data_IF_336038203349
#
_entry.id   IF_336038203349
#
_cell.length_a   1.000
_cell.length_b   1.000
_cell.length_c   1.000
_cell.angle_alpha   90.00
_cell.angle_beta   90.00
_cell.angle_gamma   90.00
#
_symmetry.space_group_name_H-M   'P 1'
#
loop_
_entity.id
_entity.type
_entity.pdbx_description
1 polymer ?
#
# COMPACT_ATOMS: atom_id res chain seq x y z
N UNK A 1 10.68 -1.93 -12.47
CA UNK A 1 9.99 -2.60 -13.54
C UNK A 1 10.94 -3.72 -12.76
N UNK A 2 11.77 -4.42 -12.16
CA UNK A 2 11.95 -5.20 -11.66
C UNK A 2 11.91 -5.32 -9.71
N UNK A 3 11.55 -4.95 -9.04
CA UNK A 3 11.18 -4.95 -7.58
C UNK A 3 9.64 -4.87 -7.69
N UNK A 4 8.77 -4.64 -8.25
CA UNK A 4 7.56 -5.24 -8.64
C UNK A 4 7.24 -6.91 -8.63
N UNK A 5 8.03 -7.05 -9.83
CA UNK A 5 7.64 -8.35 -10.55
C UNK A 5 8.53 -9.09 -9.30
N UNK A 6 9.95 -8.78 -8.62
CA UNK A 6 9.98 -9.65 -7.65
C UNK A 6 9.17 -10.14 -6.57
N UNK A 7 8.60 -8.81 -6.06
CA UNK A 7 7.92 -9.27 -5.12
C UNK A 7 6.28 -9.96 -5.23
N UNK A 8 5.67 -9.58 -6.47
CA UNK A 8 4.33 -10.13 -6.78
C UNK A 8 4.94 -11.83 -7.17
N UNK A 9 6.01 -11.95 -7.30
CA UNK A 9 6.66 -13.36 -7.86
C UNK A 9 6.82 -14.05 -6.58
N UNK A 10 7.21 -13.48 -5.40
CA UNK A 10 7.43 -13.73 -4.29
C UNK A 10 6.05 -14.31 -3.77
N UNK A 11 5.58 -13.23 -3.79
CA UNK A 11 4.22 -14.05 -3.16
C UNK A 11 3.33 -14.92 -3.46
N UNK A 12 3.31 -15.10 -5.46
CA UNK A 12 3.02 -16.47 -6.42
C UNK A 12 3.39 -18.07 -5.60
N UNK A 13 5.23 -17.32 -4.88
CA UNK A 13 5.74 -18.91 -4.87
C UNK A 13 5.00 -19.43 -3.26
N UNK A 14 4.13 -19.15 -2.90
CA UNK A 14 3.69 -19.64 -1.65
C UNK A 14 2.91 -19.00 -0.39
N UNK A 15 3.29 -17.58 -0.38
CA UNK A 15 2.18 -16.48 0.39
C UNK A 15 2.55 -16.88 1.81
N UNK A 16 3.42 -16.95 2.12
CA UNK A 16 3.41 -17.78 3.46
C UNK A 16 3.16 -16.70 4.86
N UNK A 17 2.82 -15.82 4.29
CA UNK A 17 1.65 -15.21 5.38
C UNK A 17 0.50 -14.20 5.07
N UNK A 18 0.03 -14.80 3.86
CA UNK A 18 -1.68 -14.10 3.44
C UNK A 18 -1.57 -12.61 3.02
N UNK A 19 -0.54 -12.57 2.12
CA UNK A 19 0.01 -10.96 1.46
C UNK A 19 -1.22 -10.83 0.59
N UNK A 20 -2.01 -9.94 0.41
CA UNK A 20 -2.42 -9.66 -1.18
C UNK A 20 -1.74 -8.84 -1.93
N UNK A 21 -1.97 -8.69 -3.11
CA UNK A 21 -1.57 -8.06 -4.19
C UNK A 21 -2.71 -7.52 -5.17
N UNK A 22 -2.81 -5.72 -4.66
CA UNK A 22 -4.13 -5.36 -5.30
C UNK A 22 -3.72 -4.28 -6.72
N UNK A 23 -4.29 -4.16 -7.80
CA UNK A 23 -3.48 -3.58 -8.98
C UNK A 23 -4.86 -2.44 -9.21
N UNK A 24 -4.71 -1.56 -9.91
CA UNK A 24 -6.13 -0.66 -10.10
C UNK A 24 -6.55 -1.13 -11.70
N UNK A 25 -5.53 -1.96 -12.40
CA UNK A 25 -5.35 -2.44 -13.72
C UNK A 25 -4.79 -3.36 -14.34
N UNK A 26 -5.11 -3.85 -15.19
CA UNK A 26 -4.15 -5.49 -15.86
C UNK A 26 -4.20 -4.83 -17.61
N UNK A 27 -3.52 -4.92 -18.50
CA UNK A 27 -2.04 -5.07 -17.89
C UNK A 27 -1.63 -3.78 -17.46
N UNK A 28 -2.71 -2.81 -17.78
CA UNK A 28 -1.87 -1.46 -18.37
C UNK A 28 -1.75 -0.39 -16.62
N UNK A 29 -1.19 -1.26 -15.46
CA UNK A 29 -1.57 -0.72 -14.22
C UNK A 29 -0.84 0.68 -13.78
N UNK A 30 -1.87 1.54 -13.05
CA UNK A 30 -0.55 2.72 -12.76
C UNK A 30 -0.19 2.38 -11.52
N UNK A 31 -1.09 1.71 -10.49
CA UNK A 31 -0.09 1.58 -9.20
C UNK A 31 -0.53 -0.16 -8.84
N UNK A 32 0.28 -0.60 -7.96
CA UNK A 32 0.33 -1.91 -7.65
C UNK A 32 0.52 -1.43 -5.95
N UNK A 33 -0.20 -2.29 -4.85
CA UNK A 33 -0.24 -2.48 -4.00
C UNK A 33 -0.24 -3.83 -3.51
N UNK A 34 0.61 -4.37 -2.23
CA UNK A 34 0.93 -5.22 -1.36
C UNK A 34 0.77 -5.14 0.09
N UNK A 35 -0.26 -5.68 0.80
CA UNK A 35 -0.42 -5.97 2.12
C UNK A 35 -0.93 -6.85 2.29
N UNK A 36 -0.60 -6.86 3.84
CA UNK A 36 -1.16 -8.24 4.91
C UNK A 36 -2.77 -8.44 4.51
N UNK A 37 -3.42 -9.43 4.62
CA UNK A 37 -4.70 -9.82 4.28
C UNK A 37 -4.95 -8.69 5.96
N UNK A 38 -6.67 -8.09 6.18
CA UNK A 38 -6.86 -7.47 6.95
C UNK A 38 -7.41 -8.18 7.95
N UNK A 39 -7.71 -9.50 7.83
CA UNK A 39 -7.96 -10.62 8.68
C UNK A 39 -6.86 -10.85 9.22
N UNK A 40 -5.84 -10.98 8.99
CA UNK A 40 -4.63 -11.56 9.70
C UNK A 40 -4.17 -10.62 10.46
N UNK A 41 -4.05 -9.44 9.97
CA UNK A 41 -3.78 -7.89 11.11
C UNK A 41 -5.19 -7.99 12.42
N UNK A 42 -4.55 -8.65 13.31
CA UNK A 42 -5.60 -9.31 14.46
C UNK A 42 -5.27 -7.38 15.82
N UNK A 43 -4.11 -6.58 15.40
CA UNK A 43 -4.12 -5.36 16.45
C UNK A 43 -4.33 -4.44 15.57
N UNK A 44 -5.43 -3.41 16.13
CA UNK A 44 -5.31 -2.11 14.87
C UNK A 44 -4.29 -1.20 15.32
N UNK A 45 -3.33 -1.26 16.07
CA UNK A 45 -1.80 -0.57 16.56
C UNK A 45 -0.50 -1.11 15.91
N UNK A 46 -0.70 -2.10 15.58
CA UNK A 46 0.21 -2.60 15.17
C UNK A 46 0.75 -2.45 13.77
N UNK A 47 1.70 -1.34 13.64
CA UNK A 47 2.16 -0.87 12.23
C UNK A 47 3.09 -1.47 11.58
N UNK A 48 3.98 -2.26 12.54
CA UNK A 48 5.35 -2.92 12.16
C UNK A 48 4.51 -4.30 11.34
N UNK A 49 4.04 -5.19 11.88
CA UNK A 49 3.31 -5.51 10.73
C UNK A 49 2.19 -5.73 9.79
N UNK A 50 1.44 -4.30 10.09
CA UNK A 50 0.75 -3.93 8.98
C UNK A 50 1.59 -2.80 8.07
N UNK A 51 2.40 -3.77 7.29
CA UNK A 51 3.19 -3.37 6.30
C UNK A 51 2.71 -3.06 5.05
N UNK A 52 2.09 -1.85 4.00
CA UNK A 52 1.91 -1.50 2.79
C UNK A 52 3.44 -1.39 2.10
N UNK A 53 3.52 -1.85 0.76
CA UNK A 53 4.48 -1.78 -0.13
C UNK A 53 3.73 -1.19 -1.35
N UNK A 54 4.14 -0.18 -1.61
CA UNK A 54 3.44 0.69 -3.15
C UNK A 54 4.55 0.89 -3.89
N UNK A 55 4.11 0.66 -5.34
CA UNK A 55 4.70 0.52 -6.93
C UNK A 55 3.58 1.49 -6.95
N UNK A 56 3.88 2.80 -8.05
CA UNK A 56 2.81 3.91 -8.75
C UNK A 56 3.79 4.07 -10.21
N UNK A 57 3.23 4.00 -11.24
CA UNK A 57 3.47 4.53 -12.64
C UNK A 57 2.78 5.73 -12.75
N UNK A 58 1.55 6.12 -11.93
CA UNK A 58 0.67 7.14 -12.08
C UNK A 58 0.24 7.95 -10.91
N UNK A 59 0.66 9.11 -10.47
CA UNK A 59 0.55 9.44 -9.35
C UNK A 59 -0.72 9.75 -9.01
N UNK A 60 -1.76 10.14 -9.84
CA UNK A 60 -3.21 10.44 -9.66
C UNK A 60 -3.84 9.13 -9.34
N UNK A 61 -3.18 7.83 -10.20
CA UNK A 61 -3.76 6.69 -9.50
C UNK A 61 -3.09 6.50 -7.97
N UNK A 62 -1.90 6.55 -7.58
CA UNK A 62 -1.87 6.71 -6.21
C UNK A 62 -2.52 7.32 -5.00
N UNK A 63 -2.20 8.88 -5.49
CA UNK A 63 -3.66 9.65 -4.73
C UNK A 63 -4.77 9.31 -4.64
N UNK A 64 -5.72 8.78 -5.83
CA UNK A 64 -7.00 8.25 -5.44
C UNK A 64 -6.70 6.73 -4.77
N UNK A 65 -5.91 6.24 -4.78
CA UNK A 65 -6.13 4.51 -3.97
C UNK A 65 -5.87 5.07 -2.53
N UNK A 66 -5.25 6.19 -1.82
CA UNK A 66 -5.01 6.62 -0.68
C UNK A 66 -6.30 7.24 -0.08
N UNK A 67 -7.12 8.10 -1.58
CA UNK A 67 -8.44 8.70 -0.68
C UNK A 67 -9.19 8.38 -0.85
N UNK A 68 -9.74 7.42 -1.40
CA UNK A 68 -10.62 6.92 -2.20
C UNK A 68 -10.95 5.29 -2.09
N UNK A 69 -10.18 4.70 -1.86
CA UNK A 69 -9.88 2.87 -2.02
C UNK A 69 -10.28 2.56 -0.43
N UNK A 70 -10.31 1.23 -0.48
CA UNK A 70 -10.89 0.25 0.80
C UNK A 70 -9.04 -0.64 0.91
N UNK A 71 -8.58 0.01 -0.63
CA UNK A 71 -7.38 -0.86 -0.06
C UNK A 71 -6.32 -0.30 1.21
N UNK A 72 -6.73 1.22 1.67
CA UNK A 72 -5.79 1.34 2.53
C UNK A 72 -6.93 2.04 3.75
N UNK A 73 -6.81 1.21 4.66
CA UNK A 73 -7.30 1.07 5.92
C UNK A 73 -6.85 1.82 6.96
N UNK A 74 -7.35 3.61 6.55
CA UNK A 74 -6.92 4.53 7.67
C UNK A 74 -7.36 4.66 9.05
N UNK A 75 -8.31 3.44 9.60
CA UNK A 75 -8.66 3.76 10.89
C UNK A 75 -7.41 3.18 11.89
N UNK A 76 -6.48 2.13 10.85
CA UNK A 76 -5.69 1.31 11.74
C UNK A 76 -4.01 1.72 11.50
N UNK A 77 -3.17 1.83 12.59
CA UNK A 77 -2.15 2.09 12.13
C UNK A 77 -0.98 1.14 11.27
N UNK A 78 -0.10 2.16 10.25
CA UNK A 78 -0.15 0.87 9.15
C UNK A 78 1.71 1.61 8.84
N UNK A 79 2.43 0.71 7.91
CA UNK A 79 3.92 1.52 7.54
C UNK A 79 3.75 1.50 6.02
N UNK A 80 3.99 2.57 5.13
CA UNK A 80 4.00 2.47 3.70
C UNK A 80 5.50 2.29 3.57
N UNK A 81 5.57 1.44 2.74
CA UNK A 81 7.51 1.28 2.25
C UNK A 81 7.15 1.29 0.45
N UNK A 82 7.40 2.65 -0.01
CA UNK A 82 8.30 2.93 -1.51
C UNK A 82 9.22 3.45 -1.80
N UNK A 83 10.17 3.90 -2.65
CA UNK A 83 10.75 4.57 -2.83
C UNK A 83 10.76 5.71 -4.24
N UNK A 84 9.52 5.93 -4.35
CA UNK A 84 9.10 6.88 -5.79
C UNK A 84 8.90 8.33 -4.85
N UNK A 85 9.38 9.47 -5.89
CA UNK A 85 9.25 10.55 -5.49
C UNK A 85 8.27 10.97 -5.76
N UNK A 86 7.53 11.81 -4.44
CA UNK A 86 6.44 12.85 -4.28
C UNK A 86 5.62 11.44 -3.46
N UNK A 87 6.00 10.61 -2.80
CA UNK A 87 5.05 10.01 -2.22
C UNK A 87 5.05 10.26 -0.60
N UNK A 88 5.94 11.00 -0.30
CA UNK A 88 6.16 11.23 1.15
C UNK A 88 5.10 12.48 1.60
N UNK A 89 5.41 13.31 0.19
CA UNK A 89 4.34 14.65 0.17
C UNK A 89 2.92 14.29 -0.08
N UNK A 90 2.44 13.27 -1.18
CA UNK A 90 1.42 12.38 -1.05
C UNK A 90 0.84 11.67 0.08
N UNK A 91 1.34 11.34 0.70
CA UNK A 91 0.74 10.74 2.36
C UNK A 91 0.84 11.93 3.17
N UNK A 92 1.62 12.76 2.73
CA UNK A 92 1.65 13.49 4.00
C UNK A 92 0.32 14.55 4.07
N UNK A 93 -0.05 14.95 2.67
CA UNK A 93 -1.29 16.30 2.49
C UNK A 93 -2.25 15.07 2.80
N UNK A 94 -2.53 14.11 2.71
CA UNK A 94 -3.62 13.15 2.73
C UNK A 94 -3.66 12.93 4.33
N UNK A 95 -2.48 12.81 5.03
CA UNK A 95 -2.71 12.92 6.40
C UNK A 95 -3.14 14.03 7.05
N UNK A 96 -2.34 14.68 6.50
CA UNK A 96 -3.46 16.34 7.11
C UNK A 96 -4.85 16.31 7.47
N UNK A 97 -5.57 15.56 5.28
CA UNK A 97 -6.82 15.93 5.24
C UNK A 97 -7.49 15.48 6.14
N UNK A 98 -6.69 14.03 6.48
CA UNK A 98 -8.04 13.19 7.57
C UNK A 98 -7.16 13.59 8.84
N UNK A 99 -6.88 14.17 9.28
CA UNK A 99 -6.06 14.90 10.99
C UNK A 99 -5.89 14.09 11.48
N UNK A 100 -5.06 12.62 10.76
CA UNK A 100 -4.00 12.02 11.12
C UNK A 100 -2.56 11.93 11.50
N UNK A 101 -1.43 11.50 12.64
CA UNK A 101 -0.27 11.59 12.52
C UNK A 101 0.26 11.15 11.70
N UNK A 102 1.59 11.23 11.09
CA UNK A 102 2.30 10.96 10.17
C UNK A 102 3.21 10.89 11.39
N UNK A 103 4.19 9.79 11.28
CA UNK A 103 5.45 9.61 12.24
C UNK A 103 6.63 9.03 11.59
#
# INVERSE_FOLDING_TARGET
>A
TPQVLGSVLTLARGNPASYEVLVDSWPHFGVVLTRLCPEDNKDPKDFYTNQLSVFYRDEGAWRALLGGSQAVDWTRAFRIRGMQDGMYEAVRELSHAKGLRLE
#
